data_IF_867050741715
#
_entry.id   IF_867050741715
#
_cell.length_a   1.000
_cell.length_b   1.000
_cell.length_c   1.000
_cell.angle_alpha   90.00
_cell.angle_beta   90.00
_cell.angle_gamma   90.00
#
_symmetry.space_group_name_H-M   'P 1'
#
loop_
_entity.id
_entity.type
_entity.pdbx_description
1 polymer ?
#
# COMPACT_ATOMS: atom_id res chain seq x y z
N UNK A 1 27.83 0.43 4.70
CA UNK A 1 26.94 1.53 5.61
C UNK A 1 25.80 0.75 6.14
N UNK A 2 25.21 0.67 7.63
CA UNK A 2 24.43 0.43 8.12
C UNK A 2 22.68 1.43 7.61
N UNK A 3 21.65 0.76 7.15
CA UNK A 3 20.07 0.97 6.27
C UNK A 3 20.00 2.37 7.28
N UNK A 4 20.24 2.18 8.51
CA UNK A 4 19.79 3.30 9.63
C UNK A 4 20.28 4.43 9.54
N UNK A 5 21.78 4.99 8.81
CA UNK A 5 22.29 5.94 8.29
C UNK A 5 21.33 6.59 7.25
N UNK A 6 20.84 5.96 6.20
CA UNK A 6 20.49 6.47 5.04
C UNK A 6 18.40 6.74 5.01
N UNK A 7 18.34 6.30 6.75
CA UNK A 7 16.94 6.33 6.92
C UNK A 7 16.52 8.00 7.60
N UNK A 8 17.17 9.14 7.45
CA UNK A 8 17.13 10.19 7.75
C UNK A 8 15.22 10.16 7.46
N UNK A 9 15.15 11.53 8.44
CA UNK A 9 13.57 12.13 8.53
C UNK A 9 12.81 12.60 6.86
N UNK A 10 13.61 13.24 6.18
CA UNK A 10 13.77 13.25 4.40
C UNK A 10 13.10 11.62 3.34
N UNK A 11 14.38 11.22 3.97
CA UNK A 11 13.86 9.32 3.28
C UNK A 11 12.52 9.22 3.59
N UNK A 12 12.47 8.94 5.19
CA UNK A 12 11.05 8.64 5.37
C UNK A 12 9.66 9.03 4.94
N UNK A 13 9.83 10.38 4.76
CA UNK A 13 8.67 11.43 4.23
C UNK A 13 8.66 11.09 2.79
N UNK A 14 9.69 10.88 1.87
CA UNK A 14 9.69 10.27 0.82
C UNK A 14 8.83 9.00 0.87
N UNK A 15 8.99 7.59 1.45
CA UNK A 15 8.79 6.91 1.60
C UNK A 15 7.32 6.38 2.00
N UNK A 16 6.91 7.70 2.97
CA UNK A 16 5.06 7.41 3.03
C UNK A 16 4.46 8.00 2.15
N UNK A 17 5.24 9.32 1.66
CA UNK A 17 4.65 10.19 0.34
C UNK A 17 4.31 8.97 -0.88
N UNK A 18 5.65 8.05 -1.29
CA UNK A 18 5.14 6.98 -2.04
C UNK A 18 4.21 6.06 -1.30
N UNK A 19 3.93 5.42 -0.46
CA UNK A 19 2.80 4.71 0.37
C UNK A 19 1.29 5.51 -0.36
N UNK A 20 1.35 6.62 0.19
CA UNK A 20 0.16 7.73 0.19
C UNK A 20 -0.51 7.41 -1.30
N UNK A 21 0.58 7.21 -2.37
CA UNK A 21 0.61 7.87 -3.82
C UNK A 21 -0.13 6.10 -4.31
N UNK A 22 0.84 5.37 -3.98
CA UNK A 22 0.61 4.35 -3.83
C UNK A 22 -1.28 3.50 -3.58
N UNK A 23 -1.62 3.99 -3.03
CA UNK A 23 -2.74 3.42 -2.11
C UNK A 23 -3.48 4.24 -2.92
N UNK A 24 -3.34 5.74 -3.45
CA UNK A 24 -4.53 6.60 -4.02
C UNK A 24 -4.66 5.66 -5.64
N UNK A 25 -3.47 5.17 -5.92
CA UNK A 25 -3.48 4.54 -7.53
C UNK A 25 -4.36 3.74 -7.54
N UNK A 26 -4.44 2.71 -6.00
CA UNK A 26 -4.76 1.81 -5.80
C UNK A 26 -6.34 1.51 -5.75
N UNK A 27 -7.06 2.90 -5.36
CA UNK A 27 -8.10 3.21 -5.13
C UNK A 27 -9.09 4.00 -6.24
N UNK A 28 -8.23 4.33 -6.58
CA UNK A 28 -8.69 5.48 -7.65
C UNK A 28 -8.23 5.71 -8.92
N UNK A 29 -6.75 5.24 -9.03
CA UNK A 29 -6.50 5.94 -10.62
C UNK A 29 -6.18 4.93 -11.26
N UNK A 30 -6.42 3.59 -10.53
CA UNK A 30 -5.93 2.25 -11.41
C UNK A 30 -7.47 1.17 -12.53
N UNK A 31 -7.25 0.55 -13.14
CA UNK A 31 -8.73 0.38 -14.02
C UNK A 31 -9.61 -0.64 -13.06
N UNK A 32 -9.02 -1.02 -12.05
CA UNK A 32 -9.98 -1.95 -10.83
C UNK A 32 -9.73 -0.98 -9.83
N UNK A 33 -10.66 -0.85 -8.94
CA UNK A 33 -10.26 -0.40 -7.59
C UNK A 33 -10.20 -1.33 -7.01
N UNK A 34 -8.99 -1.43 -5.88
CA UNK A 34 -8.80 -2.44 -5.10
C UNK A 34 -8.31 -1.78 -3.55
N UNK A 35 -8.88 -2.62 -2.86
CA UNK A 35 -8.79 -2.20 -1.18
C UNK A 35 -7.79 -3.47 -0.75
N UNK A 36 -6.95 -3.20 -0.11
CA UNK A 36 -5.79 -3.45 0.35
C UNK A 36 -6.26 -4.39 1.33
N UNK A 37 -7.04 -4.19 2.42
CA UNK A 37 -7.56 -5.01 3.94
C UNK A 37 -6.48 -5.08 4.63
N UNK A 38 -4.88 -5.16 4.74
CA UNK A 38 -3.78 -5.41 5.28
C UNK A 38 -2.84 -4.63 5.20
N UNK A 39 -3.22 -3.37 5.38
CA UNK A 39 -1.77 -2.36 5.08
C UNK A 39 -1.44 -2.16 6.61
N UNK A 40 0.11 -2.98 6.57
CA UNK A 40 1.13 -2.51 7.82
C UNK A 40 2.54 -2.37 6.78
N UNK A 41 3.08 -2.31 7.63
CA UNK A 41 4.52 -2.19 7.81
C UNK A 41 5.45 -3.18 7.30
N UNK A 42 4.94 -4.12 7.99
CA UNK A 42 5.54 -5.65 6.86
C UNK A 42 5.21 -6.19 5.76
N UNK A 43 4.35 -5.04 5.06
CA UNK A 43 4.00 -4.97 3.61
C UNK A 43 3.84 -4.40 2.97
N UNK A 44 4.83 -3.15 3.59
CA UNK A 44 5.58 -2.60 2.33
C UNK A 44 7.12 -2.61 2.26
N UNK A 45 7.36 -3.40 1.02
CA UNK A 45 8.33 -3.87 0.30
C UNK A 45 9.45 -2.17 0.13
N UNK A 46 10.52 -1.75 0.16
CA UNK A 46 11.92 -1.18 -0.13
C UNK A 46 12.44 -1.67 -1.10
N UNK A 47 12.85 -1.42 -2.49
CA UNK A 47 13.34 -1.36 -3.61
C UNK A 47 14.93 -0.80 -3.64
N UNK A 48 16.14 -1.66 -4.14
CA UNK A 48 17.29 -1.25 -3.95
C UNK A 48 17.51 0.76 -4.13
N UNK A 49 16.78 1.77 -4.44
CA UNK A 49 16.55 3.13 -4.19
C UNK A 49 15.46 3.18 -3.10
N UNK A 50 15.05 2.57 -2.34
CA UNK A 50 14.20 2.55 -1.16
C UNK A 50 12.63 3.67 -1.35
N UNK A 51 12.55 2.97 -3.00
CA UNK A 51 10.87 3.22 -3.37
C UNK A 51 10.33 2.64 -2.20
N UNK A 52 8.87 2.49 -1.84
CA UNK A 52 7.54 1.86 -1.51
C UNK A 52 7.17 1.31 -2.66
N UNK A 53 6.71 -0.04 -2.03
CA UNK A 53 6.05 -0.89 -2.76
C UNK A 53 4.87 -1.63 -1.96
N UNK A 54 4.03 -1.81 -2.37
CA UNK A 54 2.70 -2.41 -1.49
C UNK A 54 2.38 -3.88 -1.66
N UNK A 55 2.72 -4.45 -0.75
CA UNK A 55 2.31 -5.92 -1.01
C UNK A 55 1.80 -6.97 -0.58
N UNK A 56 1.42 -8.11 -0.39
CA UNK A 56 0.33 -9.06 0.33
C UNK A 56 -0.78 -8.87 -0.14
N UNK A 57 -1.55 -8.60 -1.25
CA UNK A 57 -2.43 -8.99 -1.55
C UNK A 57 -3.84 -9.64 -1.55
N UNK A 58 -3.25 -10.45 -0.34
CA UNK A 58 -3.98 -12.03 -0.06
C UNK A 58 -5.15 -11.94 0.45
N UNK A 59 -5.27 -10.38 1.09
CA UNK A 59 -6.75 -9.80 1.79
C UNK A 59 -7.16 -9.13 0.94
N UNK A 60 -6.52 -8.50 -0.38
CA UNK A 60 -7.19 -7.37 -1.31
C UNK A 60 -8.66 -7.72 -1.69
N UNK A 61 -9.18 -6.91 -2.25
CA UNK A 61 -10.57 -6.53 -3.06
C UNK A 61 -10.76 -5.94 -4.03
N UNK A 62 -10.94 -6.60 -4.91
CA UNK A 62 -10.87 -5.99 -6.18
C UNK A 62 -12.34 -5.70 -6.72
N UNK A 63 -12.92 -4.22 -7.38
CA UNK A 63 -14.46 -4.31 -7.73
C UNK A 63 -14.13 -3.44 -9.06
N UNK A 64 -15.15 -3.36 -10.14
CA UNK A 64 -15.21 -2.70 -11.34
C UNK A 64 -16.23 -1.59 -11.30
N UNK A 65 -16.22 -0.27 -11.63
CA UNK A 65 -17.54 0.62 -11.83
C UNK A 65 -17.53 1.29 -10.38
N UNK A 66 -18.14 2.08 -10.51
CA UNK A 66 -18.63 3.35 -10.14
C UNK A 66 -18.89 2.80 -8.23
N UNK A 67 -19.00 1.39 -7.77
CA UNK A 67 -19.03 0.85 -6.58
C UNK A 67 -17.97 1.64 -5.57
N UNK A 68 -18.73 2.47 -4.28
CA UNK A 68 -17.47 2.77 -3.76
C UNK A 68 -17.65 2.13 -2.04
N UNK A 69 -18.32 0.93 -2.20
CA UNK A 69 -18.30 0.02 -1.03
C UNK A 69 -18.47 -1.46 -1.11
N UNK A 70 -18.05 -2.01 -0.97
CA UNK A 70 -17.96 -3.69 -0.84
C UNK A 70 -18.26 -4.34 0.51
N UNK A 71 -19.37 -4.83 0.90
CA UNK A 71 -19.57 -6.23 1.88
C UNK A 71 -18.52 -7.09 2.00
N UNK A 72 -18.22 -7.41 3.17
CA UNK A 72 -17.21 -8.88 3.26
C UNK A 72 -18.17 -9.71 4.21
N UNK A 73 -18.40 -10.96 4.23
CA UNK A 73 -19.01 -11.73 5.24
C UNK A 73 -18.03 -12.71 6.25
N UNK A 74 -16.68 -12.22 5.52
CA UNK A 74 -15.33 -13.03 6.49
C UNK A 74 -14.94 -11.87 6.93
N UNK A 75 -14.71 -11.88 8.78
CA UNK A 75 -13.69 -11.32 9.40
C UNK A 75 -12.11 -11.60 9.56
N UNK A 76 -11.27 -11.00 8.84
CA UNK A 76 -10.33 -10.78 8.53
C UNK A 76 -9.15 -9.63 8.59
N UNK A 77 -8.21 -10.11 8.73
CA UNK A 77 -6.75 -8.93 9.21
C UNK A 77 -6.25 -9.18 10.33
N UNK A 78 -5.18 -8.09 11.03
CA UNK A 78 -4.38 -8.15 12.08
C UNK A 78 -4.92 -6.99 13.28
#
# INVERSE_FOLDING_TARGET
>A
PTLSTQLVWEKRFEIMVGIARGLQYLHQESRLKVIHRDLKTGNILLDGALNPKISDFGLARAFSGDHTQVNTHRVVGT
#
